data_IF_134784113679
#
_entry.id   IF_134784113679
#
_cell.length_a   1.000
_cell.length_b   1.000
_cell.length_c   1.000
_cell.angle_alpha   90.00
_cell.angle_beta   90.00
_cell.angle_gamma   90.00
#
_symmetry.space_group_name_H-M   'P 1'
#
loop_
_entity.id
_entity.type
_entity.pdbx_description
1 polymer ?
#
# COMPACT_ATOMS: atom_id res chain seq x y z
N UNK A 1 14.88 -2.32 26.28
CA UNK A 1 15.32 -2.81 24.53
C UNK A 1 15.80 -4.13 23.95
N UNK A 2 15.10 -4.87 24.33
CA UNK A 2 15.18 -6.33 24.54
C UNK A 2 15.25 -6.83 22.47
N UNK A 3 14.28 -5.60 21.85
CA UNK A 3 13.59 -6.01 20.26
C UNK A 3 14.26 -5.37 19.26
N UNK A 4 14.73 -4.37 19.73
CA UNK A 4 15.49 -3.73 18.43
C UNK A 4 15.96 -4.80 17.73
N UNK A 5 15.58 -5.17 16.49
CA UNK A 5 16.47 -5.54 15.77
C UNK A 5 17.06 -4.90 14.46
N UNK A 6 18.49 -4.71 14.31
CA UNK A 6 18.99 -4.16 13.66
C UNK A 6 19.53 -4.27 12.05
N UNK A 7 18.76 -5.05 11.34
CA UNK A 7 17.97 -5.55 10.20
C UNK A 7 16.77 -4.72 9.62
N UNK A 8 16.44 -4.28 10.51
CA UNK A 8 14.73 -3.17 10.40
C UNK A 8 15.42 -1.52 10.35
N UNK A 9 16.42 -1.35 10.52
CA UNK A 9 17.07 0.04 10.71
C UNK A 9 16.88 0.76 8.83
N UNK A 10 16.12 1.24 8.56
CA UNK A 10 15.89 2.30 7.18
C UNK A 10 17.52 2.66 7.01
N UNK A 11 18.02 3.52 7.67
CA UNK A 11 19.13 3.88 7.14
C UNK A 11 20.75 3.32 6.99
N UNK A 12 20.41 2.08 7.45
CA UNK A 12 22.07 1.43 7.15
C UNK A 12 21.76 0.59 5.85
N UNK A 13 22.64 1.13 5.16
CA UNK A 13 23.05 0.40 3.64
C UNK A 13 24.21 -0.34 4.22
N UNK A 14 23.47 -2.10 3.94
CA UNK A 14 24.41 -2.85 4.53
C UNK A 14 24.80 -3.56 3.32
N UNK A 15 25.67 -3.80 3.18
CA UNK A 15 26.40 -5.01 1.79
C UNK A 15 25.73 -6.68 2.56
N UNK A 16 25.29 -6.49 3.91
CA UNK A 16 25.06 -7.66 4.27
C UNK A 16 23.61 -8.29 3.45
N UNK A 17 23.51 -9.45 3.12
CA UNK A 17 22.17 -10.25 3.24
C UNK A 17 21.73 -10.46 4.14
N UNK A 18 19.91 -9.45 4.02
CA UNK A 18 19.37 -9.84 5.13
C UNK A 18 18.93 -11.33 5.09
N UNK A 19 19.01 -12.24 6.17
CA UNK A 19 18.61 -13.42 6.33
C UNK A 19 17.05 -13.84 6.54
N UNK A 20 16.55 -12.40 6.76
CA UNK A 20 15.12 -12.38 7.43
C UNK A 20 13.97 -11.90 5.62
N UNK A 21 14.30 -13.12 4.97
CA UNK A 21 12.92 -13.21 4.08
C UNK A 21 11.86 -13.96 4.74
N UNK A 22 10.44 -13.38 4.85
CA UNK A 22 9.33 -14.03 5.40
C UNK A 22 10.24 -16.01 5.85
N UNK A 23 9.83 -16.63 7.21
CA UNK A 23 10.18 -17.72 6.75
C UNK A 23 9.13 -18.75 6.51
N UNK A 24 9.76 -19.31 4.99
CA UNK A 24 9.01 -20.64 4.94
C UNK A 24 9.40 -22.06 5.27
N UNK A 25 8.29 -22.57 5.51
CA UNK A 25 8.76 -23.95 6.21
C UNK A 25 8.32 -24.69 5.47
N UNK A 26 9.47 -25.89 5.08
CA UNK A 26 9.05 -27.08 4.47
C UNK A 26 8.73 -28.19 5.59
N UNK A 27 7.43 -29.20 5.54
CA UNK A 27 7.53 -30.07 5.98
C UNK A 27 8.89 -31.25 5.95
N UNK A 28 9.22 -32.00 6.18
CA UNK A 28 10.12 -32.92 6.23
C UNK A 28 9.72 -34.48 6.38
N UNK A 29 9.89 -35.25 5.86
CA UNK A 29 9.68 -36.95 5.51
C UNK A 29 9.25 -37.33 6.79
N UNK A 30 10.35 -36.42 7.81
CA UNK A 30 10.06 -37.43 9.15
C UNK A 30 8.16 -36.60 10.07
N UNK A 31 7.98 -35.69 9.30
CA UNK A 31 6.96 -34.85 10.11
C UNK A 31 7.22 -33.60 10.52
N UNK A 32 8.62 -33.11 10.62
CA UNK A 32 9.14 -32.14 11.12
C UNK A 32 9.19 -30.85 10.33
N UNK A 33 8.87 -29.58 11.10
CA UNK A 33 9.16 -28.43 10.14
C UNK A 33 10.15 -27.98 10.38
N UNK A 34 11.07 -27.89 8.75
CA UNK A 34 12.58 -27.37 9.11
C UNK A 34 12.18 -25.37 8.12
N UNK A 35 12.83 -24.57 9.44
CA UNK A 35 12.81 -23.28 8.31
C UNK A 35 13.85 -23.01 7.10
N UNK A 36 13.26 -23.15 6.36
CA UNK A 36 13.89 -22.40 4.98
C UNK A 36 13.89 -21.54 5.01
N UNK A 37 15.84 -21.19 4.93
CA UNK A 37 16.35 -19.53 4.36
C UNK A 37 15.68 -19.15 3.18
N UNK A 38 14.95 -18.51 2.74
CA UNK A 38 15.21 -17.78 1.12
C UNK A 38 16.01 -16.77 1.15
N UNK A 39 17.18 -17.12 0.65
CA UNK A 39 18.06 -16.35 -0.18
C UNK A 39 18.00 -15.68 -0.91
N UNK A 40 16.89 -14.65 -1.23
CA UNK A 40 16.63 -13.47 -2.35
C UNK A 40 18.05 -13.27 -3.24
N UNK A 41 19.07 -12.92 -2.47
CA UNK A 41 20.19 -12.21 -2.91
C UNK A 41 21.47 -13.12 -2.34
N UNK A 42 22.21 -13.14 -3.59
CA UNK A 42 23.69 -13.36 -3.26
C UNK A 42 24.68 -13.04 -2.48
N UNK A 43 25.60 -13.60 -1.64
CA UNK A 43 26.56 -12.62 -0.78
C UNK A 43 27.39 -11.37 -1.53
N UNK A 44 27.52 -11.71 -2.78
CA UNK A 44 28.32 -10.76 -4.27
C UNK A 44 27.61 -9.21 -4.49
N UNK A 45 26.17 -9.58 -4.11
CA UNK A 45 25.09 -8.67 -4.65
C UNK A 45 25.54 -6.92 -3.46
N UNK A 46 24.95 -6.01 -5.29
CA UNK A 46 24.91 -4.56 -4.26
C UNK A 46 23.77 -4.67 -3.53
N UNK A 47 23.21 -4.72 -2.84
CA UNK A 47 21.77 -4.35 -2.25
C UNK A 47 21.34 -3.45 -1.37
N UNK A 48 20.77 -2.51 -2.24
CA UNK A 48 20.40 -0.96 -1.55
C UNK A 48 18.82 -1.75 -0.77
N UNK A 49 18.77 -0.48 0.11
CA UNK A 49 17.04 -0.44 0.43
C UNK A 49 16.48 0.84 0.05
N UNK A 50 15.19 1.42 -0.70
CA UNK A 50 14.48 2.46 -0.74
C UNK A 50 13.33 2.39 -0.02
N UNK A 51 13.41 3.01 0.97
CA UNK A 51 12.42 3.14 1.47
C UNK A 51 12.60 2.48 3.04
N UNK A 52 11.41 2.61 4.26
CA UNK A 52 10.24 3.08 4.28
C UNK A 52 9.58 4.46 3.92
N UNK A 53 10.64 5.72 4.57
CA UNK A 53 10.75 6.58 3.76
C UNK A 53 11.63 7.00 3.19
N UNK A 54 11.16 6.95 2.13
CA UNK A 54 11.78 7.40 0.69
C UNK A 54 11.21 8.43 -0.38
N UNK A 55 11.29 9.52 -0.79
CA UNK A 55 10.36 10.64 -1.70
C UNK A 55 10.05 9.63 -3.14
N UNK A 56 10.41 8.63 -3.58
CA UNK A 56 9.98 7.83 -4.29
C UNK A 56 9.05 7.13 -4.24
N UNK A 57 9.13 6.40 -2.87
CA UNK A 57 7.66 5.73 -2.68
C UNK A 57 6.82 6.11 -2.10
N UNK A 58 6.95 7.66 -1.90
CA UNK A 58 4.87 8.46 -1.87
C UNK A 58 4.64 7.75 -0.78
N UNK A 59 5.52 7.05 -0.05
CA UNK A 59 4.64 7.02 1.29
C UNK A 59 5.29 6.10 1.95
N UNK A 60 4.79 4.62 2.72
CA UNK A 60 5.98 3.58 3.67
C UNK A 60 5.59 2.51 2.81
N UNK A 61 6.49 2.42 2.44
CA UNK A 61 6.87 1.08 1.47
C UNK A 61 8.67 0.75 0.87
N UNK A 62 8.44 -0.43 1.16
CA UNK A 62 10.18 -0.27 1.74
C UNK A 62 10.77 -1.51 0.28
N UNK A 63 11.69 -1.35 -0.14
CA UNK A 63 12.08 -2.44 -1.62
C UNK A 63 13.22 -2.46 -1.22
N UNK A 64 14.02 -3.94 -1.10
CA UNK A 64 15.25 -3.98 -1.33
C UNK A 64 15.17 -4.51 -2.77
N UNK A 65 16.53 -3.73 -3.09
CA UNK A 65 16.85 -4.06 -4.66
C UNK A 65 18.03 -4.30 -4.69
N UNK A 66 18.46 -5.60 -5.19
CA UNK A 66 20.00 -5.73 -5.69
C UNK A 66 20.02 -5.48 -7.44
N UNK A 67 21.19 -4.49 -7.75
CA UNK A 67 21.84 -3.53 -8.56
C UNK A 67 23.09 -4.22 -9.32
N UNK A 68 22.88 -4.29 -10.66
CA UNK A 68 24.25 -4.42 -10.81
C UNK A 68 24.40 -2.90 -11.90
N UNK A 69 25.29 -2.38 -11.06
CA UNK A 69 25.52 -0.60 -11.53
C UNK A 69 23.56 -0.12 -11.43
N UNK A 70 23.42 0.28 -12.51
CA UNK A 70 22.09 1.07 -12.72
C UNK A 70 20.72 0.09 -12.95
N UNK A 71 21.43 -1.06 -13.27
CA UNK A 71 20.08 -2.47 -13.58
C UNK A 71 20.07 -3.08 -11.97
N UNK A 72 18.32 -3.09 -12.18
CA UNK A 72 17.97 -3.72 -11.53
C UNK A 72 17.80 -5.42 -11.79
N UNK A 73 18.39 -6.12 -10.72
CA UNK A 73 18.78 -7.39 -10.91
C UNK A 73 17.48 -8.46 -10.22
N UNK A 74 17.43 -7.67 -9.33
CA UNK A 74 16.34 -8.28 -8.20
C UNK A 74 15.44 -7.51 -7.47
N UNK A 75 14.26 -7.47 -6.70
CA UNK A 75 13.76 -6.85 -6.29
C UNK A 75 12.53 -7.64 -5.14
N UNK A 76 12.79 -6.78 -3.72
CA UNK A 76 11.90 -7.64 -3.19
C UNK A 76 11.47 -6.40 -1.72
N UNK A 77 9.78 -6.76 -2.37
CA UNK A 77 8.76 -5.66 -2.01
C UNK A 77 8.73 -5.71 -0.11
N UNK A 78 8.34 -5.05 1.00
CA UNK A 78 7.99 -5.11 1.95
C UNK A 78 7.06 -4.13 1.93
N UNK A 79 6.01 -4.72 2.03
CA UNK A 79 4.53 -4.49 2.84
C UNK A 79 4.07 -4.42 3.97
N UNK A 80 3.19 -3.58 4.73
CA UNK A 80 2.84 -4.04 6.17
C UNK A 80 3.39 -2.97 7.45
N UNK A 81 3.80 -1.71 6.92
CA UNK A 81 4.44 -0.65 7.40
C UNK A 81 3.58 0.05 8.10
N UNK A 82 2.15 0.20 7.00
CA UNK A 82 0.65 0.93 7.80
C UNK A 82 -0.22 -0.02 8.07
N UNK A 83 0.37 -1.26 8.50
CA UNK A 83 -0.71 -2.15 8.75
C UNK A 83 -1.55 -1.98 9.87
N UNK A 84 -2.77 -1.61 9.99
CA UNK A 84 -3.36 -1.03 11.43
C UNK A 84 -4.32 -2.05 12.23
N UNK A 85 -4.19 -3.53 11.73
CA UNK A 85 -5.46 -4.37 12.08
C UNK A 85 -6.91 -4.23 11.70
N UNK A 86 -6.99 -3.37 10.64
CA UNK A 86 -8.25 -2.91 10.17
C UNK A 86 -9.12 -3.59 10.56
N UNK A 87 -9.18 -5.25 9.48
CA UNK A 87 -10.08 -6.75 9.61
C UNK A 87 -10.16 -6.99 11.42
N UNK A 88 -9.17 -6.71 12.22
CA UNK A 88 -9.23 -7.21 13.29
C UNK A 88 -10.60 -6.29 14.22
N UNK A 89 -10.29 -4.69 14.06
CA UNK A 89 -10.94 -3.85 14.84
C UNK A 89 -12.65 -3.59 13.84
N UNK A 90 -12.75 -4.26 12.82
CA UNK A 90 -13.93 -4.36 12.28
C UNK A 90 -15.24 -5.83 12.87
N UNK A 91 -14.30 -6.39 13.67
CA UNK A 91 -15.35 -7.50 14.06
C UNK A 91 -15.62 -7.00 15.48
N UNK A 92 -15.03 -5.54 16.20
CA UNK A 92 -15.91 -5.25 17.18
C UNK A 92 -16.80 -4.22 16.75
N UNK A 93 -17.17 -3.64 16.14
CA UNK A 93 -17.69 -2.95 15.25
C UNK A 93 -19.18 -3.27 14.53
N UNK A 94 -20.19 -2.25 14.52
CA UNK A 94 -21.28 -2.58 13.91
C UNK A 94 -20.61 -1.87 12.43
N UNK A 95 -21.82 -2.70 11.50
CA UNK A 95 -21.64 -2.42 9.64
C UNK A 95 -21.28 -0.60 9.31
N UNK A 96 -22.55 0.39 10.19
CA UNK A 96 -22.29 1.62 10.14
C UNK A 96 -21.20 2.02 10.62
N UNK A 97 -20.18 1.70 11.97
CA UNK A 97 -19.35 2.17 12.54
C UNK A 97 -17.96 1.46 11.35
N UNK A 98 -17.84 0.66 10.66
CA UNK A 98 -17.03 0.08 9.88
C UNK A 98 -16.57 0.78 9.11
N UNK A 99 -17.65 1.97 8.18
CA UNK A 99 -17.51 2.72 6.94
C UNK A 99 -16.46 3.08 6.89
N UNK A 100 -16.30 4.02 8.43
CA UNK A 100 -15.06 5.25 8.74
C UNK A 100 -13.90 4.83 8.82
N UNK A 101 -13.50 3.05 8.81
CA UNK A 101 -12.58 2.67 8.57
C UNK A 101 -11.96 2.16 7.27
N UNK A 102 -13.18 2.27 6.34
CA UNK A 102 -12.66 1.92 5.00
C UNK A 102 -12.27 3.27 4.01
N UNK A 103 -12.78 4.63 4.38
CA UNK A 103 -11.97 5.92 4.03
C UNK A 103 -10.95 5.77 4.04
N UNK A 104 -10.56 4.98 5.28
CA UNK A 104 -8.28 5.20 5.09
C UNK A 104 -7.51 4.16 4.80
N UNK A 105 -8.12 2.85 4.07
CA UNK A 105 -7.59 2.41 3.62
C UNK A 105 -6.79 2.68 2.31
N UNK A 106 -7.35 3.68 1.20
CA UNK A 106 -7.28 3.79 0.44
C UNK A 106 -7.74 5.29 0.40
N UNK A 107 -6.83 5.99 0.96
CA UNK A 107 -7.68 7.54 1.09
C UNK A 107 -7.60 8.57 0.11
N UNK A 108 -7.45 7.94 -1.30
CA UNK A 108 -7.19 8.77 -2.64
C UNK A 108 -8.64 7.72 -3.50
N UNK A 109 -9.20 6.86 -2.40
CA UNK A 109 -10.26 6.57 -3.62
C UNK A 109 -11.52 6.19 -2.24
N UNK A 110 -11.46 7.39 -1.00
CA UNK A 110 -12.72 6.95 -0.27
C UNK A 110 -13.61 6.79 -0.40
N UNK A 111 -14.77 7.61 -1.04
CA UNK A 111 -16.05 7.31 -1.64
C UNK A 111 -16.04 5.72 -2.44
N UNK A 112 -15.11 5.28 -2.81
CA UNK A 112 -15.11 4.01 -3.42
C UNK A 112 -14.93 2.76 -2.94
N UNK A 113 -14.19 2.84 -1.82
CA UNK A 113 -14.19 2.06 -0.80
C UNK A 113 -15.32 1.79 -0.10
N UNK A 114 -16.23 2.87 0.37
CA UNK A 114 -17.34 3.06 1.39
C UNK A 114 -18.17 2.56 0.66
N UNK A 115 -18.30 2.58 -0.41
CA UNK A 115 -19.29 2.21 -1.73
C UNK A 115 -19.14 0.85 -1.89
N UNK A 116 -17.80 0.26 -2.29
CA UNK A 116 -17.65 -1.14 -2.41
C UNK A 116 -18.03 -1.84 -0.75
N UNK A 117 -17.77 -1.38 0.29
CA UNK A 117 -18.36 -2.18 1.28
C UNK A 117 -20.14 -1.69 1.65
N UNK A 118 -20.74 -1.00 1.01
CA UNK A 118 -21.97 -0.28 1.35
C UNK A 118 -22.52 -1.53 0.23
N UNK A 119 -22.38 -1.69 -0.79
CA UNK A 119 -22.74 -2.58 -1.58
C UNK A 119 -22.68 -4.20 -0.96
N UNK A 120 -21.42 -4.71 -0.88
CA UNK A 120 -21.35 -6.07 0.31
C UNK A 120 -22.50 -6.09 1.36
N UNK A 121 -23.29 -5.08 2.20
CA UNK A 121 -23.54 -4.55 3.58
C UNK A 121 -25.03 -5.00 2.85
N UNK A 122 -25.43 -4.23 1.72
CA UNK A 122 -27.09 -4.04 1.01
C UNK A 122 -26.79 -5.46 0.46
N UNK A 123 -26.06 -6.36 -0.26
CA UNK A 123 -26.43 -7.29 -0.58
C UNK A 123 -27.00 -8.73 0.37
N UNK A 124 -25.71 -8.41 1.01
CA UNK A 124 -25.87 -9.67 2.86
C UNK A 124 -27.46 -9.28 3.19
N UNK A 125 -27.76 -8.22 3.43
CA UNK A 125 -29.23 -8.02 4.08
C UNK A 125 -30.40 -8.03 2.92
N UNK A 126 -30.52 -8.26 1.55
CA UNK A 126 -31.41 -8.13 0.75
C UNK A 126 -31.87 -7.01 0.47
N UNK A 127 -31.35 -5.75 0.70
CA UNK A 127 -32.13 -4.27 0.80
C UNK A 127 -31.85 -4.01 -0.71
N UNK A 128 -32.22 -3.43 -1.62
CA UNK A 128 -32.95 -2.88 -2.62
C UNK A 128 -32.57 -1.26 -2.54
N UNK A 129 -31.36 -1.21 -3.36
CA UNK A 129 -31.51 0.49 -3.96
C UNK A 129 -31.86 1.01 -4.80
N UNK A 130 -32.92 1.76 -4.60
CA UNK A 130 -33.52 2.77 -5.71
C UNK A 130 -32.07 3.04 -6.75
N UNK A 131 -33.01 3.33 -7.90
CA UNK A 131 -31.98 3.28 -9.09
C UNK A 131 -31.09 5.15 -9.09
N UNK A 132 -32.03 6.22 -8.34
CA UNK A 132 -31.43 7.40 -8.33
C UNK A 132 -30.02 7.38 -7.08
N UNK A 133 -30.21 6.81 -6.21
CA UNK A 133 -29.46 6.69 -5.53
C UNK A 133 -28.02 5.96 -6.41
N UNK A 134 -28.46 4.91 -7.02
CA UNK A 134 -27.21 4.10 -7.75
C UNK A 134 -26.51 5.18 -8.89
N UNK A 135 -27.19 6.00 -8.99
CA UNK A 135 -26.71 6.96 -10.47
C UNK A 135 -25.76 8.18 -9.13
N UNK A 136 -26.30 8.34 -8.68
CA UNK A 136 -25.69 9.25 -7.39
C UNK A 136 -24.28 8.83 -6.98
N UNK A 137 -24.42 7.45 -6.47
CA UNK A 137 -23.46 6.69 -5.92
C UNK A 137 -22.09 6.97 -7.15
N UNK A 138 -22.45 6.43 -8.45
CA UNK A 138 -22.01 6.20 -9.56
C UNK A 138 -21.15 8.15 -9.98
N UNK A 139 -21.80 9.03 -10.21
CA UNK A 139 -21.48 9.95 -10.29
C UNK A 139 -19.99 10.85 -9.07
N UNK A 140 -20.69 10.02 -7.75
CA UNK A 140 -19.47 10.45 -6.59
C UNK A 140 -18.13 9.37 -6.60
N UNK A 141 -18.43 8.34 -7.28
CA UNK A 141 -17.20 7.20 -7.37
C UNK A 141 -16.22 8.10 -8.74
N UNK A 142 -17.17 8.73 -9.71
CA UNK A 142 -16.13 9.08 -10.57
C UNK A 142 -15.76 10.15 -10.30
N UNK A 143 -16.12 11.34 -9.82
CA UNK A 143 -15.72 12.51 -9.17
C UNK A 143 -14.50 12.14 -8.45
N UNK A 144 -14.43 11.27 -7.79
CA UNK A 144 -13.47 10.32 -7.00
C UNK A 144 -12.71 9.59 -7.57
N UNK A 145 -12.55 9.27 -8.52
CA UNK A 145 -11.90 8.82 -9.78
C UNK A 145 -11.22 10.04 -10.16
N UNK A 146 -11.38 11.00 -10.61
CA UNK A 146 -11.07 12.04 -11.27
C UNK A 146 -10.31 12.68 -10.61
N UNK A 147 -10.97 13.25 -8.78
CA UNK A 147 -9.56 13.63 -7.74
C UNK A 147 -8.26 13.14 -7.49
N UNK A 148 -8.56 11.30 -7.67
CA UNK A 148 -7.71 10.77 -7.52
C UNK A 148 -6.41 10.34 -8.62
N UNK A 149 -7.16 10.69 -10.17
CA UNK A 149 -6.16 10.97 -11.17
C UNK A 149 -5.27 12.74 -11.22
N UNK A 150 -6.19 13.22 -10.57
CA UNK A 150 -5.20 14.24 -10.65
C UNK A 150 -4.10 14.44 -9.60
N UNK A 151 -4.56 13.66 -8.45
CA UNK A 151 -2.87 13.76 -7.91
C UNK A 151 -2.22 12.56 -8.43
N UNK A 152 -2.73 11.26 -8.95
CA UNK A 152 -1.28 10.90 -9.59
C UNK A 152 -0.55 11.64 -10.87
N UNK A 153 -1.38 12.35 -11.67
CA UNK A 153 -0.63 13.02 -12.79
C UNK A 153 0.60 14.17 -12.32
N UNK A 154 -0.02 15.05 -10.91
CA UNK A 154 0.55 15.77 -10.32
C UNK A 154 1.73 14.94 -10.13
N UNK A 155 1.92 14.09 -9.25
CA UNK A 155 2.63 13.50 -8.11
C UNK A 155 4.12 12.65 -9.48
N UNK A 156 3.29 12.10 -10.49
CA UNK A 156 4.31 12.05 -11.42
C UNK A 156 5.03 13.11 -12.48
N UNK A 157 4.49 13.83 -12.86
CA UNK A 157 5.34 15.33 -13.10
C UNK A 157 6.11 15.95 -12.42
N UNK A 158 5.77 15.54 -10.88
CA UNK A 158 6.62 16.08 -9.64
C UNK A 158 7.52 15.43 -9.68
N UNK A 159 8.35 14.22 -10.54
CA UNK A 159 9.13 12.93 -10.46
C UNK A 159 9.57 13.42 -11.07
N UNK A 160 9.39 14.09 -12.30
CA UNK A 160 9.99 14.08 -13.85
C UNK A 160 10.38 15.56 -13.71
N UNK A 161 10.72 15.94 -12.71
CA UNK A 161 11.11 17.42 -12.09
C UNK A 161 9.94 18.60 -12.53
N UNK A 162 8.85 18.19 -12.82
CA UNK A 162 8.33 19.16 -13.67
C UNK A 162 7.01 19.84 -12.50
N UNK A 163 7.50 20.46 -11.66
CA UNK A 163 6.98 21.09 -10.51
C UNK A 163 5.55 22.11 -10.84
N UNK A 164 6.27 22.73 -11.93
CA UNK A 164 4.76 23.85 -12.02
C UNK A 164 3.32 22.82 -12.24
N UNK A 165 3.61 21.50 -13.13
CA UNK A 165 2.71 20.88 -13.17
C UNK A 165 2.00 20.08 -12.42
N UNK A 166 2.89 19.75 -11.02
CA UNK A 166 2.14 19.50 -9.54
C UNK A 166 1.37 20.55 -9.38
N UNK A 167 1.67 21.89 -9.13
CA UNK A 167 0.94 22.64 -8.83
C UNK A 167 -0.52 23.21 -9.58
N UNK A 168 -0.70 22.51 -10.48
CA UNK A 168 -1.66 22.72 -11.52
C UNK A 168 -2.61 21.40 -11.10
N UNK A 169 -2.37 20.37 -11.00
CA UNK A 169 -3.03 19.59 -10.33
C UNK A 169 -3.55 19.67 -9.51
N UNK A 170 -2.99 19.87 -8.48
CA UNK A 170 -3.19 20.26 -6.82
C UNK A 170 -4.56 21.18 -7.13
N UNK A 171 -4.75 21.87 -7.83
CA UNK A 171 -5.07 23.44 -8.20
C UNK A 171 -6.50 23.30 -8.68
N UNK A 172 -6.84 22.14 -9.98
CA UNK A 172 -8.14 21.48 -10.56
C UNK A 172 -8.23 20.49 -9.88
N UNK A 173 -8.06 19.75 -8.83
CA UNK A 173 -8.23 18.67 -7.71
C UNK A 173 -9.43 19.60 -6.88
N UNK A 174 -8.70 20.88 -6.09
CA UNK A 174 -9.52 21.48 -5.48
C UNK A 174 -10.75 21.59 -5.74
N UNK A 175 -10.92 22.04 -7.44
CA UNK A 175 -12.16 22.35 -8.21
C UNK A 175 -13.29 21.43 -8.04
N UNK A 176 -12.64 20.01 -7.88
CA UNK A 176 -13.21 18.79 -8.11
C UNK A 176 -13.95 18.79 -6.62
N UNK A 177 -13.62 18.94 -5.32
CA UNK A 177 -13.20 19.10 -4.37
C UNK A 177 -14.69 19.97 -4.14
N UNK A 178 -14.61 20.98 -4.42
CA UNK A 178 -15.56 22.09 -4.21
C UNK A 178 -17.20 21.75 -4.75
#
# INVERSE_FOLDING_TARGET
RKDYDPALNPLRMTNEVSKDSAPSFELTSDGSFIRKRNVLFEEDEYVINVGPQHPATHGVLRFRVSLEGEIIKKLDVHCGYIHRGIEKLCEGLTYPQTLALTDRLDYLGAAQNRHALCMCIEKGLGVEVSERVQYIRTIMDELQRIDSHLLFFACLCMDMGALTAFFYGFRDREKVLD
#
